data_IF_500516890666
#
_entry.id   IF_500516890666
#
_cell.length_a   1.000
_cell.length_b   1.000
_cell.length_c   1.000
_cell.angle_alpha   90.00
_cell.angle_beta   90.00
_cell.angle_gamma   90.00
#
_symmetry.space_group_name_H-M   'P 1'
#
loop_
_entity.id
_entity.type
_entity.pdbx_description
1 polymer ?
#
# COMPACT_ATOMS: atom_id res chain seq x y z
N UNK A 1 -15.66 -7.27 -7.90
CA UNK A 1 -15.63 -8.27 -7.24
C UNK A 1 -14.11 -8.64 -7.16
N UNK A 2 -13.40 -9.41 -6.06
CA UNK A 2 -12.32 -9.45 -5.90
C UNK A 2 -11.43 -10.54 -6.88
N UNK A 3 -10.19 -9.85 -7.10
CA UNK A 3 -9.02 -9.96 -8.51
C UNK A 3 -7.64 -10.19 -7.84
N UNK A 4 -7.01 -11.04 -8.76
CA UNK A 4 -5.62 -11.05 -7.90
C UNK A 4 -4.73 -9.47 -7.78
N UNK A 5 -3.92 -9.65 -6.80
CA UNK A 5 -3.52 -8.68 -6.45
C UNK A 5 -4.14 -7.88 -5.51
N UNK A 6 -5.95 -8.08 -5.32
CA UNK A 6 -6.07 -7.68 -4.12
C UNK A 6 -5.72 -7.95 -2.64
N UNK A 7 -6.38 -7.05 -1.42
CA UNK A 7 -6.44 -7.50 -0.36
C UNK A 7 -7.33 -8.00 0.12
N UNK A 8 -7.50 -8.73 0.91
CA UNK A 8 -8.71 -9.19 1.66
C UNK A 8 -8.45 -9.18 3.19
N UNK A 9 -9.98 -9.28 3.67
CA UNK A 9 -9.84 -9.43 5.33
C UNK A 9 -10.85 -10.40 5.41
N UNK A 10 -9.91 -11.61 6.45
CA UNK A 10 -10.88 -12.86 6.64
C UNK A 10 -11.22 -13.06 8.03
N UNK A 11 -12.48 -13.06 7.91
CA UNK A 11 -13.37 -13.67 9.55
C UNK A 11 -13.65 -14.84 9.55
N UNK A 12 -13.57 -15.13 11.20
CA UNK A 12 -13.79 -16.08 11.39
C UNK A 12 -14.82 -15.94 12.47
N UNK A 13 -16.16 -16.53 12.64
CA UNK A 13 -17.06 -16.26 13.69
C UNK A 13 -16.87 -14.84 13.96
N UNK A 14 -16.83 -14.14 12.86
CA UNK A 14 -17.90 -12.70 12.48
C UNK A 14 -16.90 -11.77 13.48
N UNK A 15 -15.52 -12.66 13.58
CA UNK A 15 -14.20 -11.60 14.18
C UNK A 15 -13.55 -11.57 13.03
N UNK A 16 -12.59 -10.39 12.74
CA UNK A 16 -11.87 -10.33 11.79
C UNK A 16 -10.36 -10.73 12.36
N UNK A 17 -10.07 -11.95 11.52
CA UNK A 17 -8.29 -12.75 11.91
C UNK A 17 -7.04 -12.19 11.45
N UNK A 18 -7.14 -12.49 10.30
CA UNK A 18 -5.79 -11.77 9.33
C UNK A 18 -6.67 -10.75 8.18
N UNK A 19 -5.45 -10.28 7.50
CA UNK A 19 -5.42 -9.96 6.04
C UNK A 19 -4.47 -10.95 5.14
N UNK A 20 -4.85 -11.16 3.76
CA UNK A 20 -4.03 -11.77 2.47
C UNK A 20 -4.28 -11.33 1.81
N UNK A 21 -3.05 -11.21 0.96
CA UNK A 21 -3.43 -11.01 -0.54
C UNK A 21 -3.52 -12.12 -1.74
N UNK A 22 -4.89 -11.53 -2.77
CA UNK A 22 -4.59 -12.93 -4.09
C UNK A 22 -3.37 -13.45 -4.61
N UNK A 23 -2.91 -14.30 -4.92
CA UNK A 23 -2.00 -14.85 -5.12
C UNK A 23 -2.57 -14.99 -6.73
N UNK A 24 -3.46 -15.70 -6.90
CA UNK A 24 -3.90 -16.40 -8.17
C UNK A 24 -5.32 -16.78 -7.72
N UNK A 25 -6.52 -16.90 -8.95
CA UNK A 25 -7.46 -17.87 -8.62
C UNK A 25 -7.68 -18.53 -9.99
N UNK A 26 -7.90 -19.87 -9.82
CA UNK A 26 -7.89 -20.90 -10.51
C UNK A 26 -9.50 -21.54 -11.20
N UNK A 27 -9.49 -22.00 -12.14
CA UNK A 27 -10.84 -22.90 -12.66
C UNK A 27 -10.76 -24.22 -11.89
N UNK A 28 -11.22 -24.54 -10.68
CA UNK A 28 -11.24 -26.77 -10.36
C UNK A 28 -12.15 -26.62 -11.33
N UNK A 29 -12.19 -28.26 -11.33
CA UNK A 29 -12.92 -29.61 -11.74
C UNK A 29 -14.50 -29.24 -11.41
N UNK A 30 -15.20 -28.52 -10.74
CA UNK A 30 -16.48 -28.42 -10.39
C UNK A 30 -16.27 -26.71 -10.85
N UNK A 31 -17.97 -26.80 -11.75
CA UNK A 31 -18.42 -25.48 -12.16
C UNK A 31 -18.47 -24.63 -10.96
N UNK A 32 -18.18 -23.41 -11.25
CA UNK A 32 -17.86 -22.18 -10.43
C UNK A 32 -17.11 -22.26 -9.26
N UNK A 33 -16.42 -23.13 -8.90
CA UNK A 33 -15.28 -23.26 -8.04
C UNK A 33 -13.69 -23.51 -7.78
N UNK A 34 -13.53 -22.91 -7.60
CA UNK A 34 -11.60 -22.10 -8.03
C UNK A 34 -11.13 -22.32 -6.77
N UNK A 35 -9.63 -23.04 -7.26
CA UNK A 35 -8.31 -22.77 -6.55
C UNK A 35 -7.55 -21.28 -6.18
N UNK A 36 -8.04 -20.88 -5.02
CA UNK A 36 -8.10 -19.60 -4.60
C UNK A 36 -6.47 -19.54 -3.93
N UNK A 37 -5.08 -19.18 -4.10
CA UNK A 37 -4.25 -19.14 -3.51
C UNK A 37 -3.93 -17.71 -2.44
N UNK A 38 -3.88 -17.73 -1.52
CA UNK A 38 -3.88 -16.77 -0.58
C UNK A 38 -2.11 -16.44 0.24
N UNK A 39 -1.72 -15.41 0.11
CA UNK A 39 -0.29 -14.76 0.48
C UNK A 39 -1.13 -14.22 2.20
N UNK A 40 -0.98 -14.91 3.07
CA UNK A 40 -1.83 -14.60 4.64
C UNK A 40 -0.46 -13.49 4.93
N UNK A 41 -0.77 -12.42 5.52
CA UNK A 41 0.11 -11.15 5.56
C UNK A 41 -0.16 -10.90 7.19
N UNK A 42 1.10 -11.73 7.90
CA UNK A 42 0.80 -12.35 8.89
C UNK A 42 2.58 -12.42 9.23
N UNK A 43 2.86 -12.13 10.51
CA UNK A 43 4.58 -13.39 10.94
C UNK A 43 4.45 -14.17 11.28
N UNK A 44 5.00 -15.48 10.87
CA UNK A 44 5.73 -15.46 9.62
C UNK A 44 5.05 -15.73 8.50
N UNK A 45 4.95 -14.97 7.31
CA UNK A 45 4.39 -14.89 5.70
C UNK A 45 4.38 -16.48 5.58
N UNK A 46 3.06 -16.79 5.10
CA UNK A 46 2.36 -17.77 4.63
C UNK A 46 1.74 -18.09 3.52
N UNK A 47 1.70 -19.03 2.74
CA UNK A 47 0.86 -18.69 1.54
C UNK A 47 -0.13 -20.37 1.74
N UNK A 48 -1.51 -20.18 1.71
CA UNK A 48 -2.46 -21.37 1.52
C UNK A 48 -3.09 -21.32 0.06
N UNK A 49 -3.42 -22.16 0.22
CA UNK A 49 -4.55 -22.45 -1.08
C UNK A 49 -6.06 -23.19 -1.11
N UNK A 50 -6.91 -22.94 -1.10
CA UNK A 50 -8.06 -22.76 -0.88
C UNK A 50 -8.95 -23.26 -2.16
N UNK A 51 -10.23 -23.91 -2.19
CA UNK A 51 -11.01 -24.48 -2.88
C UNK A 51 -12.57 -23.61 -2.63
N UNK A 52 -12.98 -22.60 -3.27
CA UNK A 52 -13.94 -21.79 -2.96
C UNK A 52 -14.79 -21.43 -4.13
N UNK A 53 -15.97 -21.42 -4.38
CA UNK A 53 -16.91 -20.84 -4.92
C UNK A 53 -16.54 -18.80 -4.96
N UNK A 54 -17.08 -18.76 -6.78
CA UNK A 54 -16.98 -17.27 -6.69
C UNK A 54 -17.53 -16.75 -5.86
N UNK A 55 -19.15 -17.01 -5.45
CA UNK A 55 -19.66 -16.17 -4.73
C UNK A 55 -19.24 -15.91 -3.16
N UNK A 56 -18.12 -17.00 -2.49
CA UNK A 56 -17.47 -16.59 -1.37
C UNK A 56 -16.50 -16.06 -1.42
N UNK A 57 -15.41 -15.58 -2.43
CA UNK A 57 -14.75 -15.25 -3.13
C UNK A 57 -14.64 -13.27 -2.90
N UNK A 58 -15.94 -13.43 -3.38
CA UNK A 58 -16.77 -12.36 -3.27
C UNK A 58 -17.39 -11.58 -2.05
N UNK A 59 -17.18 -12.40 -0.96
CA UNK A 59 -17.89 -12.31 0.36
C UNK A 59 -19.17 -12.83 0.44
N UNK A 60 -19.55 -13.50 0.69
CA UNK A 60 -21.02 -14.64 0.81
C UNK A 60 -19.95 -15.61 1.73
N UNK A 61 -20.52 -15.87 2.63
CA UNK A 61 -20.65 -16.42 4.09
C UNK A 61 -20.50 -17.99 3.49
N UNK A 62 -19.32 -18.49 4.13
CA UNK A 62 -19.20 -20.30 4.32
C UNK A 62 -18.68 -20.76 5.47
N UNK A 63 -18.78 -22.28 5.43
CA UNK A 63 -18.09 -22.88 6.32
C UNK A 63 -17.00 -23.75 6.06
N UNK A 64 -16.14 -23.37 6.84
CA UNK A 64 -14.86 -24.56 6.93
C UNK A 64 -14.45 -24.90 8.03
N UNK A 65 -14.48 -26.46 7.90
CA UNK A 65 -14.25 -26.98 8.95
C UNK A 65 -15.26 -27.06 10.64
N UNK A 66 -16.58 -26.51 10.32
CA UNK A 66 -17.59 -26.26 11.27
C UNK A 66 -17.47 -24.85 11.67
N UNK A 67 -16.71 -24.05 11.39
CA UNK A 67 -16.79 -22.47 11.50
C UNK A 67 -17.25 -21.44 10.46
N UNK A 68 -17.48 -21.02 10.64
CA UNK A 68 -18.32 -19.84 10.15
C UNK A 68 -17.15 -18.95 9.33
N UNK A 69 -17.09 -18.55 8.19
CA UNK A 69 -15.61 -18.17 7.52
C UNK A 69 -16.37 -17.18 6.47
N UNK A 70 -15.24 -16.06 6.18
CA UNK A 70 -16.38 -14.65 5.19
C UNK A 70 -14.84 -13.85 4.87
N UNK A 71 -14.84 -13.58 3.45
CA UNK A 71 -13.59 -13.07 2.78
C UNK A 71 -14.20 -11.67 2.41
N UNK A 72 -13.56 -10.48 2.62
CA UNK A 72 -13.84 -9.18 2.54
C UNK A 72 -13.04 -8.46 1.85
N UNK A 73 -13.00 -7.91 0.74
CA UNK A 73 -11.89 -6.95 -0.14
C UNK A 73 -11.91 -5.58 0.60
N UNK A 74 -10.80 -5.55 0.49
CA UNK A 74 -10.08 -4.51 1.50
C UNK A 74 -10.13 -3.22 0.38
N UNK A 75 -10.48 -1.61 0.61
CA UNK A 75 -10.39 -1.14 -0.39
C UNK A 75 -9.48 0.35 0.49
N UNK A 76 -8.65 0.60 0.11
CA UNK A 76 -7.56 1.51 0.24
C UNK A 76 -8.63 3.06 0.30
N UNK A 77 -7.99 3.88 1.54
CA UNK A 77 -8.42 5.02 2.25
C UNK A 77 -8.39 5.91 0.74
N UNK A 78 -9.38 6.67 0.20
CA UNK A 78 -8.75 7.86 -0.43
C UNK A 78 -7.72 9.06 -0.13
N UNK A 79 -6.46 9.30 -0.88
CA UNK A 79 -5.93 10.26 -0.19
C UNK A 79 -6.31 11.48 -0.96
N UNK A 80 -6.70 12.34 -0.57
CA UNK A 80 -6.92 13.94 -0.61
C UNK A 80 -5.58 14.44 -0.74
N UNK A 81 -4.45 13.93 -1.04
CA UNK A 81 -3.12 14.83 -1.71
C UNK A 81 -3.07 14.63 -2.85
N UNK A 82 -2.65 15.93 -3.70
CA UNK A 82 -3.05 16.17 -4.75
C UNK A 82 -0.71 15.84 -5.17
N UNK A 83 -0.76 14.50 -5.48
CA UNK A 83 0.24 14.18 -6.29
C UNK A 83 0.41 15.39 -7.71
N UNK A 84 1.32 16.38 -7.12
CA UNK A 84 1.67 16.96 -8.33
C UNK A 84 2.44 16.09 -8.76
N UNK A 85 2.07 16.22 -10.55
CA UNK A 85 2.80 15.38 -11.72
C UNK A 85 4.49 16.06 -11.65
N UNK A 86 5.40 16.29 -10.91
CA UNK A 86 6.82 16.74 -11.70
C UNK A 86 7.12 15.57 -12.64
N UNK A 87 6.77 15.91 -14.00
CA UNK A 87 7.31 15.52 -15.10
C UNK A 87 9.18 15.68 -15.39
N UNK A 88 9.52 15.21 -15.23
CA UNK A 88 11.12 15.16 -15.83
C UNK A 88 12.10 14.20 -15.40
N UNK A 89 12.40 12.57 -15.92
CA UNK A 89 13.87 12.43 -16.11
C UNK A 89 14.73 12.70 -16.92
N UNK A 90 15.38 14.10 -16.13
CA UNK A 90 16.53 14.33 -16.89
C UNK A 90 17.46 15.15 -16.15
N UNK A 91 17.70 14.70 -15.15
CA UNK A 91 19.38 14.93 -14.39
C UNK A 91 20.15 14.29 -13.58
N UNK A 92 19.98 12.93 -13.43
CA UNK A 92 21.38 12.48 -13.09
C UNK A 92 22.43 12.48 -13.93
N UNK A 93 23.70 13.58 -13.77
CA UNK A 93 24.80 13.88 -14.51
C UNK A 93 25.80 13.71 -12.58
N UNK A 94 25.89 12.84 -12.80
CA UNK A 94 27.12 12.48 -11.24
C UNK A 94 28.33 13.32 -11.46
N UNK A 95 28.79 13.92 -10.31
CA UNK A 95 29.33 15.05 -9.84
C UNK A 95 30.75 14.94 -10.14
N UNK A 96 31.54 15.75 -11.16
CA UNK A 96 32.95 16.25 -11.04
C UNK A 96 33.22 17.63 -10.78
N UNK A 97 33.47 17.55 -9.54
CA UNK A 97 35.24 18.65 -9.09
C UNK A 97 35.60 19.65 -10.61
N UNK A 98 34.89 20.86 -10.09
CA UNK A 98 35.89 22.15 -10.62
C UNK A 98 36.05 22.86 -9.49
N UNK A 99 37.25 23.99 -8.58
CA UNK A 99 37.36 24.38 -7.76
C UNK A 99 37.63 26.17 -8.64
N UNK A 100 37.13 26.35 -8.55
CA UNK A 100 38.14 28.11 -8.24
C UNK A 100 36.73 29.43 -7.93
N UNK A 101 37.51 30.70 -7.24
CA UNK A 101 36.77 31.62 -7.14
C UNK A 101 36.43 32.24 -5.89
N UNK A 102 36.98 32.92 -5.20
CA UNK A 102 36.66 34.19 -4.35
C UNK A 102 35.55 35.22 -5.53
N UNK A 103 34.64 35.74 -4.49
CA UNK A 103 34.23 37.22 -4.81
C UNK A 103 33.67 37.29 -3.75
N UNK A 104 33.58 38.10 -2.71
CA UNK A 104 32.74 38.80 -1.19
C UNK A 104 32.44 40.04 -2.30
N UNK A 105 30.57 40.25 -2.08
CA UNK A 105 29.92 41.69 -2.28
C UNK A 105 28.80 41.24 -1.69
N UNK A 106 28.02 41.54 -0.51
CA UNK A 106 27.70 43.42 0.16
C UNK A 106 26.40 42.87 0.09
N UNK A 107 25.64 43.14 1.10
CA UNK A 107 24.00 43.55 1.65
C UNK A 107 23.45 44.05 0.01
N UNK A 108 22.15 43.98 0.30
CA UNK A 108 21.14 44.79 0.40
C UNK A 108 19.49 44.72 0.71
N UNK A 109 18.97 45.02 1.82
CA UNK A 109 17.94 44.52 2.19
C UNK A 109 16.51 45.08 1.71
N UNK A 110 15.58 44.83 1.39
CA UNK A 110 14.20 45.49 1.15
C UNK A 110 13.48 43.99 0.19
N UNK A 111 12.20 43.56 0.54
CA UNK A 111 10.87 44.16 1.01
C UNK A 111 10.09 42.66 1.12
N UNK A 112 9.07 43.15 2.24
CA UNK A 112 8.01 42.06 2.70
C UNK A 112 6.74 42.15 1.51
N UNK A 113 6.53 41.31 1.59
CA UNK A 113 4.93 41.09 1.30
C UNK A 113 4.22 39.46 1.44
N UNK A 114 3.39 39.44 2.06
CA UNK A 114 2.65 38.60 1.58
C UNK A 114 2.46 37.28 2.70
N UNK A 115 1.66 36.70 3.47
CA UNK A 115 1.38 35.82 3.73
C UNK A 115 0.41 34.51 3.50
N UNK A 116 1.13 33.18 3.03
CA UNK A 116 -0.38 32.65 4.07
C UNK A 116 0.76 31.23 3.73
N UNK A 117 -0.12 30.08 4.80
CA UNK A 117 0.50 29.17 5.68
C UNK A 117 1.08 28.01 4.86
N UNK A 118 2.69 28.06 5.06
CA UNK A 118 3.04 26.57 4.39
C UNK A 118 2.73 25.83 5.61
N UNK A 119 1.84 24.69 5.39
CA UNK A 119 1.79 23.49 6.59
C UNK A 119 2.85 22.84 6.07
N UNK A 120 4.17 22.52 7.13
CA UNK A 120 5.06 21.72 6.38
C UNK A 120 4.35 20.39 6.49
N UNK A 121 4.29 19.43 5.64
CA UNK A 121 4.33 18.30 5.62
C UNK A 121 5.34 17.17 6.29
N UNK A 122 4.90 16.73 8.03
CA UNK A 122 5.67 15.98 8.86
C UNK A 122 6.16 15.01 7.87
N UNK A 123 7.12 14.12 7.22
CA UNK A 123 7.70 13.44 6.75
C UNK A 123 8.41 12.85 7.92
N UNK A 124 7.44 11.41 7.92
CA UNK A 124 8.09 10.52 9.43
C UNK A 124 8.77 9.61 8.93
N UNK A 125 10.41 9.71 8.80
CA UNK A 125 10.95 8.20 8.47
C UNK A 125 11.31 7.55 9.87
N UNK A 126 10.99 5.85 9.66
CA UNK A 126 11.15 5.00 9.57
C UNK A 126 12.38 4.93 10.57
N UNK A 127 13.67 5.48 10.36
CA UNK A 127 14.65 5.64 10.99
C UNK A 127 14.64 6.49 12.40
N UNK A 128 13.41 7.20 12.62
CA UNK A 128 13.26 7.59 14.06
C UNK A 128 12.51 6.97 14.91
N UNK A 129 12.02 5.95 14.34
CA UNK A 129 11.15 4.23 15.58
C UNK A 129 12.96 3.58 16.23
N UNK A 130 13.89 3.67 15.70
CA UNK A 130 15.09 2.92 16.45
C UNK A 130 15.15 4.11 18.01
N UNK A 131 14.22 3.60 18.72
CA UNK A 131 15.13 3.85 20.09
C UNK A 131 13.88 3.33 21.16
N UNK A 132 14.19 1.85 21.84
CA UNK A 132 13.96 0.97 23.10
C UNK A 132 15.08 0.41 23.00
#
# INVERSE_FOLDING_TARGET
MTTVNDVVLIYLEDAPISFARVESILPDAKKDWYHIKLLMLQIPLQVVTWILKDEYINGLQFHMNGKKMKLEKVESPVEDLPLSNSENPSDLKTPEKIKSGKIKSEKTESEKIGAENKKEAKIISFSDFKKS
#
